data_IF_472258037395
#
_entry.id   IF_472258037395
#
_cell.length_a   1.000
_cell.length_b   1.000
_cell.length_c   1.000
_cell.angle_alpha   90.00
_cell.angle_beta   90.00
_cell.angle_gamma   90.00
#
_symmetry.space_group_name_H-M   'P 1'
#
loop_
_entity.id
_entity.type
_entity.pdbx_description
1 polymer ?
#
# COMPACT_ATOMS: atom_id res chain seq x y z
N UNK A 1 19.90 -83.61 -46.50
CA UNK A 1 20.27 -83.34 -45.06
C UNK A 1 20.16 -81.84 -44.71
N UNK A 2 19.45 -81.43 -44.01
CA UNK A 2 18.72 -80.29 -43.05
C UNK A 2 18.99 -80.40 -42.06
N UNK A 3 19.50 -80.05 -40.61
CA UNK A 3 19.62 -80.50 -39.41
C UNK A 3 19.03 -79.02 -38.70
N UNK A 4 17.69 -79.49 -38.29
CA UNK A 4 16.93 -78.67 -37.37
C UNK A 4 17.69 -78.42 -36.19
N UNK A 5 18.08 -76.95 -35.75
CA UNK A 5 18.09 -76.95 -34.09
C UNK A 5 17.09 -77.00 -33.32
N UNK A 6 17.18 -77.46 -32.47
CA UNK A 6 15.77 -76.82 -31.44
C UNK A 6 16.14 -75.51 -30.60
N UNK A 7 14.88 -74.67 -30.50
CA UNK A 7 15.08 -73.45 -29.82
C UNK A 7 14.55 -73.80 -28.53
N UNK A 8 15.62 -74.01 -27.73
CA UNK A 8 14.87 -73.69 -26.32
C UNK A 8 14.71 -72.13 -25.58
N UNK A 9 13.41 -71.89 -25.46
CA UNK A 9 12.99 -71.11 -25.53
C UNK A 9 13.23 -71.20 -23.68
N UNK A 10 13.75 -70.36 -23.18
CA UNK A 10 14.14 -69.98 -21.51
C UNK A 10 12.96 -69.72 -20.90
N UNK A 11 11.66 -69.93 -19.73
CA UNK A 11 11.05 -69.05 -19.72
C UNK A 11 11.63 -68.76 -17.91
N UNK A 12 11.44 -67.20 -18.29
CA UNK A 12 12.12 -66.37 -16.99
C UNK A 12 10.79 -66.24 -16.43
N UNK A 13 10.88 -67.08 -15.11
CA UNK A 13 10.28 -66.87 -13.97
C UNK A 13 10.87 -65.61 -13.68
N UNK A 14 8.99 -64.75 -13.58
CA UNK A 14 9.13 -63.63 -12.96
C UNK A 14 9.10 -64.00 -11.90
N UNK A 15 10.11 -63.23 -10.91
CA UNK A 15 10.29 -63.52 -9.19
C UNK A 15 8.80 -62.59 -8.85
N UNK A 16 8.14 -63.13 -8.47
CA UNK A 16 6.42 -62.25 -7.67
C UNK A 16 7.31 -61.45 -6.86
N UNK A 17 7.49 -60.51 -7.43
CA UNK A 17 7.42 -58.90 -6.11
C UNK A 17 6.17 -59.25 -5.01
N UNK A 18 6.62 -59.71 -4.33
CA UNK A 18 5.74 -59.97 -2.44
C UNK A 18 4.99 -58.80 -2.42
N UNK A 19 3.71 -58.54 -2.77
CA UNK A 19 2.82 -57.26 -2.31
C UNK A 19 2.86 -57.08 -0.81
N UNK A 20 3.93 -56.51 -0.42
CA UNK A 20 4.00 -56.11 0.87
C UNK A 20 2.58 -55.08 1.42
N UNK A 21 1.52 -56.05 2.09
CA UNK A 21 0.31 -55.13 2.34
C UNK A 21 1.19 -54.03 3.25
N UNK A 22 0.19 -52.59 2.89
CA UNK A 22 0.64 -52.29 4.08
C UNK A 22 0.39 -52.25 5.45
N UNK A 23 1.46 -52.33 6.32
CA UNK A 23 1.09 -52.32 7.80
C UNK A 23 0.10 -51.29 8.26
N UNK A 24 -0.58 -52.12 9.66
CA UNK A 24 -1.59 -51.05 10.09
C UNK A 24 -1.28 -50.06 10.62
N UNK A 25 0.01 -49.81 11.25
CA UNK A 25 0.93 -49.08 11.48
C UNK A 25 1.50 -48.50 10.75
N UNK A 26 1.54 -48.23 9.53
CA UNK A 26 2.06 -47.65 8.25
C UNK A 26 1.02 -46.97 8.27
N UNK A 27 -0.15 -47.03 7.84
CA UNK A 27 -1.14 -46.18 7.97
C UNK A 27 -1.80 -45.27 9.13
N UNK A 28 -1.60 -45.74 9.76
CA UNK A 28 -1.87 -44.93 11.22
C UNK A 28 -1.02 -43.71 11.12
N UNK A 29 0.13 -43.95 10.94
CA UNK A 29 1.59 -42.86 10.79
C UNK A 29 1.11 -41.92 9.87
N UNK A 30 0.70 -42.69 8.55
CA UNK A 30 0.71 -41.83 7.06
C UNK A 30 -0.68 -41.05 7.44
N UNK A 31 -1.71 -41.51 8.15
CA UNK A 31 -2.81 -40.55 8.59
C UNK A 31 -2.57 -39.46 9.58
N UNK A 32 -1.25 -39.89 10.52
CA UNK A 32 -1.76 -38.50 11.42
C UNK A 32 -0.32 -38.02 10.40
N UNK A 33 0.89 -38.47 9.91
CA UNK A 33 1.38 -36.79 9.27
C UNK A 33 0.40 -36.22 8.20
N UNK A 34 -0.15 -36.73 7.30
CA UNK A 34 -1.20 -36.23 6.62
C UNK A 34 -2.06 -34.77 6.96
N UNK A 35 -2.83 -35.48 8.33
CA UNK A 35 -3.75 -34.88 9.38
C UNK A 35 -2.38 -33.35 9.49
N UNK A 36 -1.48 -33.92 10.17
CA UNK A 36 -0.55 -32.74 10.58
C UNK A 36 -0.46 -31.48 9.68
N UNK A 37 0.13 -31.91 8.09
CA UNK A 37 0.56 -31.31 7.21
C UNK A 37 -0.77 -30.77 6.91
N UNK A 38 -1.95 -31.18 6.87
CA UNK A 38 -3.20 -30.31 5.98
C UNK A 38 -3.58 -29.07 7.36
N UNK A 39 -3.43 -29.60 8.56
CA UNK A 39 -3.21 -28.49 9.62
C UNK A 39 -2.63 -27.36 9.43
N UNK A 40 -1.37 -27.54 8.95
CA UNK A 40 -0.07 -26.48 8.75
C UNK A 40 -0.47 -25.63 7.93
N UNK A 41 -1.11 -26.17 6.37
CA UNK A 41 -1.18 -25.68 4.88
C UNK A 41 -2.65 -24.91 5.84
N UNK A 42 -3.58 -24.96 6.35
CA UNK A 42 -4.85 -24.77 6.64
C UNK A 42 -4.45 -23.47 7.22
N UNK A 43 -3.24 -23.16 8.17
CA UNK A 43 -3.14 -22.08 8.97
C UNK A 43 -2.51 -21.06 8.19
N UNK A 44 -1.50 -21.43 7.32
CA UNK A 44 -0.83 -20.81 6.10
C UNK A 44 -1.62 -20.07 5.35
N UNK A 45 -2.76 -20.42 4.78
CA UNK A 45 -3.95 -20.00 3.86
C UNK A 45 -4.37 -19.48 4.26
N UNK A 46 -4.86 -19.35 5.63
CA UNK A 46 -5.86 -18.56 6.67
C UNK A 46 -4.59 -17.00 6.82
N UNK A 47 -3.47 -17.27 7.20
CA UNK A 47 -2.82 -15.76 7.38
C UNK A 47 -2.30 -15.40 5.81
N UNK A 48 -1.82 -16.03 5.19
CA UNK A 48 -2.13 -15.79 3.58
C UNK A 48 -3.37 -14.59 2.86
N UNK A 49 -4.18 -14.85 3.31
CA UNK A 49 -5.43 -14.27 2.99
C UNK A 49 -5.20 -13.18 3.72
N UNK A 50 -5.67 -13.02 4.93
CA UNK A 50 -5.05 -11.86 5.61
C UNK A 50 -4.75 -10.98 5.83
N UNK A 51 -3.16 -11.04 5.31
CA UNK A 51 -2.35 -10.50 4.57
C UNK A 51 -2.52 -9.75 3.35
N UNK A 52 -2.89 -10.77 2.25
CA UNK A 52 -3.70 -10.19 1.18
C UNK A 52 -4.49 -8.87 1.05
N UNK A 53 -5.41 -9.19 1.87
CA UNK A 53 -6.55 -8.06 2.44
C UNK A 53 -5.78 -7.03 3.06
N UNK A 54 -4.70 -6.79 4.38
CA UNK A 54 -4.15 -6.02 4.60
C UNK A 54 -3.67 -4.77 3.48
N UNK A 55 -3.15 -5.54 2.98
CA UNK A 55 -2.03 -4.89 1.65
C UNK A 55 -2.92 -4.89 0.59
N UNK A 56 -3.82 -4.86 0.00
CA UNK A 56 -4.76 -4.25 -0.75
C UNK A 56 -5.81 -3.32 -0.39
N UNK A 57 -6.01 -2.87 1.28
CA UNK A 57 -6.37 -1.58 1.67
C UNK A 57 -5.36 -1.07 1.71
N UNK A 58 -3.91 -0.84 2.59
CA UNK A 58 -2.49 -0.39 2.54
C UNK A 58 -2.80 0.32 0.86
N UNK A 59 -2.87 0.06 -0.05
CA UNK A 59 -2.49 0.30 -1.87
C UNK A 59 -3.59 1.11 -1.57
N UNK A 60 -4.80 0.84 -1.50
CA UNK A 60 -5.81 1.51 -1.97
C UNK A 60 -5.72 2.60 -0.86
N UNK A 61 -5.23 3.13 0.51
CA UNK A 61 -4.74 4.27 1.33
C UNK A 61 -4.07 5.22 0.71
N UNK A 62 -2.85 4.27 0.09
CA UNK A 62 -1.60 5.20 -0.56
C UNK A 62 -1.90 5.60 -1.85
N UNK A 63 -3.21 5.16 -2.81
CA UNK A 63 -3.32 5.68 -4.02
C UNK A 63 -4.25 6.84 -3.52
N UNK A 64 -5.40 6.83 -2.02
CA UNK A 64 -6.08 8.25 -1.98
C UNK A 64 -5.27 9.29 -1.88
N UNK A 65 -3.80 8.75 -0.89
CA UNK A 65 -3.17 9.78 -0.14
C UNK A 65 -2.37 10.07 -1.99
N UNK A 66 -2.07 9.73 -2.59
CA UNK A 66 -1.05 10.01 -3.80
C UNK A 66 -2.20 11.03 -4.70
N UNK A 67 -3.39 10.28 -4.90
CA UNK A 67 -4.62 11.09 -5.72
C UNK A 67 -4.56 12.85 -5.02
N UNK A 68 -4.88 12.83 -3.86
CA UNK A 68 -4.84 13.94 -2.98
C UNK A 68 -3.66 14.54 -3.29
N UNK A 69 -2.46 14.19 -2.97
CA UNK A 69 -0.92 14.96 -3.45
C UNK A 69 -1.23 15.68 -3.96
N UNK A 70 -1.10 15.04 -5.59
CA UNK A 70 -1.17 15.49 -6.91
C UNK A 70 -2.50 16.11 -7.29
N UNK A 71 -3.15 16.55 -6.62
CA UNK A 71 -4.59 17.55 -6.22
C UNK A 71 -4.30 18.69 -5.98
N UNK A 72 -3.61 18.58 -4.84
CA UNK A 72 -2.61 19.94 -4.16
C UNK A 72 -1.63 20.51 -4.99
N UNK A 73 -0.81 19.59 -5.48
CA UNK A 73 0.05 20.23 -6.33
C UNK A 73 -0.61 20.77 -8.07
N UNK A 74 -1.07 20.20 -8.15
CA UNK A 74 -1.79 20.94 -9.35
C UNK A 74 -2.64 22.55 -9.08
N UNK A 75 -3.45 22.44 -7.70
CA UNK A 75 -4.00 23.42 -8.00
C UNK A 75 -2.64 24.47 -7.22
N UNK A 76 -1.54 24.21 -6.62
CA UNK A 76 -0.28 25.12 -6.23
C UNK A 76 -0.17 25.56 -7.69
N UNK A 77 0.21 24.99 -8.63
CA UNK A 77 0.58 25.22 -9.99
C UNK A 77 0.04 25.68 -10.47
N UNK A 78 -1.40 26.06 -10.96
CA UNK A 78 -2.58 26.59 -11.00
C UNK A 78 -2.57 28.33 -10.03
N UNK A 79 -2.21 28.16 -9.25
CA UNK A 79 -2.27 29.58 -8.23
C UNK A 79 -1.23 30.66 -8.56
N UNK A 80 -1.62 30.79 -9.70
CA UNK A 80 -0.38 32.43 -10.47
C UNK A 80 -0.91 33.95 -9.66
N UNK A 81 0.21 34.20 -9.31
CA UNK A 81 -0.06 36.09 -8.98
C UNK A 81 -0.55 36.65 -9.83
N UNK A 82 -0.36 36.46 -11.03
CA UNK A 82 -1.28 37.48 -12.20
C UNK A 82 -2.59 37.21 -11.93
N UNK A 83 -3.12 35.82 -12.21
CA UNK A 83 -4.63 35.78 -12.13
C UNK A 83 -4.74 36.07 -10.71
N UNK A 84 -4.48 36.53 -9.98
CA UNK A 84 -5.50 37.29 -8.64
C UNK A 84 -6.10 38.53 -8.20
N UNK A 85 -6.52 38.41 -9.91
CA UNK A 85 -7.45 39.94 -9.78
C UNK A 85 -7.43 41.23 -9.66
N UNK A 86 -6.65 41.68 -8.15
CA UNK A 86 -6.46 43.12 -7.40
C UNK A 86 -4.98 43.02 -7.61
N UNK A 87 -3.87 44.38 -7.36
CA UNK A 87 -2.63 44.14 -7.08
C UNK A 87 -3.32 44.10 -5.26
N UNK A 88 -4.02 44.78 -4.44
CA UNK A 88 -4.36 44.12 -3.22
C UNK A 88 -4.37 43.10 -3.09
N UNK A 89 -4.75 41.86 -3.61
CA UNK A 89 -5.01 40.74 -2.94
C UNK A 89 -3.36 39.94 -3.59
N UNK A 90 -2.99 40.52 -4.46
CA UNK A 90 -1.28 40.23 -5.01
C UNK A 90 -0.59 40.15 -3.94
N UNK A 91 -0.24 41.77 -2.91
CA UNK A 91 -0.04 42.21 -2.07
C UNK A 91 -0.16 41.43 -0.93
N UNK A 92 -0.94 41.19 -0.86
CA UNK A 92 -1.29 40.68 0.84
C UNK A 92 -0.90 38.98 0.25
N UNK A 93 -0.97 38.27 -1.12
CA UNK A 93 -0.54 36.65 -1.23
C UNK A 93 0.80 37.06 -0.74
N UNK A 94 1.63 38.14 -1.09
CA UNK A 94 2.96 38.45 -1.13
C UNK A 94 3.55 38.50 -0.07
N UNK A 95 2.57 39.06 0.97
CA UNK A 95 2.87 38.96 2.47
C UNK A 95 3.10 37.92 3.57
N UNK A 96 2.24 37.18 3.24
CA UNK A 96 2.09 35.63 4.17
C UNK A 96 1.57 35.03 2.96
N UNK A 97 2.64 34.25 1.99
CA UNK A 97 2.57 33.25 0.64
C UNK A 97 2.25 31.68 1.47
N UNK A 98 2.84 31.35 2.32
CA UNK A 98 1.95 30.04 3.18
C UNK A 98 0.48 30.03 3.63
N UNK A 99 0.03 31.20 4.12
CA UNK A 99 -1.42 30.97 4.49
C UNK A 99 -2.44 31.82 3.07
N UNK A 100 -1.97 32.08 2.36
CA UNK A 100 -2.18 32.38 0.99
C UNK A 100 -2.76 31.12 0.34
N UNK A 101 -1.55 30.36 -0.24
CA UNK A 101 -1.94 29.03 -0.52
C UNK A 101 -2.51 27.96 0.29
N UNK A 102 -2.51 28.04 1.67
CA UNK A 102 -3.13 27.18 2.73
C UNK A 102 -4.53 27.25 2.80
N UNK A 103 -5.02 28.75 2.54
CA UNK A 103 -6.53 29.09 2.46
C UNK A 103 -7.06 28.74 1.09
N UNK A 104 -5.85 28.92 -0.19
CA UNK A 104 -6.57 28.35 -1.22
C UNK A 104 -6.92 26.89 -1.48
N UNK A 105 -5.85 26.14 -0.96
CA UNK A 105 -5.79 24.61 -1.18
C UNK A 105 -6.64 24.42 0.05
N UNK A 106 -7.60 24.58 1.17
CA UNK A 106 -8.78 24.08 1.78
C UNK A 106 -9.94 24.47 1.42
N UNK A 107 -10.21 25.60 0.58
CA UNK A 107 -11.11 26.22 -0.37
C UNK A 107 -11.38 25.14 -1.81
N UNK A 108 -10.31 24.60 -2.22
CA UNK A 108 -10.54 24.35 -3.68
C UNK A 108 -10.09 23.17 -3.67
N UNK A 109 -9.14 22.09 -2.51
CA UNK A 109 -8.78 20.26 -2.80
C UNK A 109 -9.43 19.69 -1.71
N UNK A 110 -10.27 18.94 -1.89
CA UNK A 110 -11.70 18.09 -0.46
C UNK A 110 -10.15 17.32 -0.23
N UNK A 111 -10.99 16.62 1.32
CA UNK A 111 -9.58 15.67 1.98
C UNK A 111 -9.94 14.24 0.93
N UNK A 112 -9.77 13.74 1.08
CA UNK A 112 -9.37 12.25 0.41
C UNK A 112 -10.63 11.64 0.60
N UNK A 113 -11.43 10.69 -0.15
CA UNK A 113 -12.35 10.39 0.06
C UNK A 113 -12.55 9.14 0.44
N UNK A 114 -13.57 9.65 1.58
CA UNK A 114 -13.88 8.49 3.05
C UNK A 114 -14.32 7.02 2.67
N UNK A 115 -14.98 8.05 0.94
CA UNK A 115 -15.56 5.79 0.84
C UNK A 115 -14.81 4.90 -0.46
N UNK A 116 -13.41 5.38 -0.51
CA UNK A 116 -12.69 4.64 -1.18
C UNK A 116 -11.94 3.73 -0.31
N UNK A 117 -11.52 4.08 1.17
CA UNK A 117 -10.57 2.98 1.60
C UNK A 117 -11.78 2.50 2.98
N UNK A 118 -11.70 1.50 3.82
CA UNK A 118 -11.92 1.07 4.92
C UNK A 118 -11.94 1.89 6.02
N UNK A 119 -10.92 2.89 6.00
CA UNK A 119 -11.44 3.43 7.53
C UNK A 119 -10.46 5.05 6.96
N UNK A 120 -11.30 5.95 7.29
CA UNK A 120 -11.08 7.44 6.80
C UNK A 120 -9.94 7.99 7.06
N UNK A 121 -9.44 8.42 6.25
CA UNK A 121 -7.85 9.71 6.00
C UNK A 121 -8.25 10.84 6.81
N UNK A 122 -7.43 11.26 7.73
CA UNK A 122 -7.44 12.48 7.87
C UNK A 122 -6.72 13.59 7.43
N UNK A 123 -6.61 14.64 6.34
CA UNK A 123 -5.55 15.51 6.23
C UNK A 123 -5.56 16.75 7.07
N UNK A 124 -4.48 17.33 7.45
CA UNK A 124 -4.43 18.73 8.10
C UNK A 124 -3.51 19.14 6.81
N UNK A 125 -3.31 20.24 6.80
CA UNK A 125 -2.93 21.40 6.15
C UNK A 125 -2.36 22.64 7.10
N UNK A 126 -0.72 22.31 7.58
CA UNK A 126 -0.33 23.22 8.87
C UNK A 126 0.86 24.29 8.06
N UNK A 127 1.14 25.19 8.47
CA UNK A 127 2.31 25.87 8.05
C UNK A 127 3.46 26.04 9.11
N UNK A 128 4.85 25.13 8.19
CA UNK A 128 5.91 25.44 9.02
C UNK A 128 6.75 26.36 8.92
N UNK A 129 6.81 27.37 10.03
CA UNK A 129 7.87 28.78 10.34
C UNK A 129 8.77 28.51 10.92
N UNK A 130 9.29 27.31 10.05
CA UNK A 130 10.76 27.07 11.29
C UNK A 130 11.81 27.55 10.11
N UNK A 131 13.25 28.30 10.57
CA UNK A 131 14.21 28.72 10.68
C UNK A 131 14.29 30.03 8.96
N UNK A 132 12.56 30.33 8.61
CA UNK A 132 12.73 31.20 7.12
C UNK A 132 12.15 30.13 6.84
N UNK A 133 11.72 28.97 6.39
CA UNK A 133 11.13 28.12 5.89
C UNK A 133 9.48 28.41 5.79
N UNK A 134 8.95 29.45 4.59
CA UNK A 134 7.52 29.49 4.60
C UNK A 134 6.78 28.40 3.86
N UNK A 135 6.77 27.13 4.43
CA UNK A 135 6.09 26.00 3.40
C UNK A 135 5.04 25.47 4.00
N UNK A 136 4.21 25.45 3.26
CA UNK A 136 2.61 24.19 3.88
C UNK A 136 2.78 22.79 3.79
N UNK A 137 2.63 22.18 4.67
CA UNK A 137 2.73 20.66 4.86
C UNK A 137 1.15 20.34 4.85
N UNK A 138 1.00 19.14 3.92
CA UNK A 138 0.11 18.39 4.14
C UNK A 138 0.22 17.21 4.80
N UNK A 139 -0.48 16.83 6.33
CA UNK A 139 -0.04 15.48 6.73
C UNK A 139 -1.25 14.68 6.65
N UNK A 140 -1.06 13.28 6.32
CA UNK A 140 -2.04 12.31 6.70
C UNK A 140 -2.01 11.61 7.30
N UNK A 141 -3.05 11.30 8.24
CA UNK A 141 -3.12 10.29 9.32
C UNK A 141 -3.79 9.31 9.53
N UNK A 142 -3.43 8.41 8.76
CA UNK A 142 -4.71 7.04 8.75
C UNK A 142 -4.42 5.56 9.76
N UNK A 143 -5.36 4.49 9.47
CA UNK A 143 -4.82 3.61 10.61
C UNK A 143 -4.17 2.87 9.78
N UNK A 144 -2.74 2.03 10.43
CA UNK A 144 -3.00 0.88 9.57
C UNK A 144 -3.42 -0.48 10.16
N UNK A 145 -3.93 -0.80 8.42
CA UNK A 145 -4.50 -2.07 8.37
C UNK A 145 -4.18 -3.49 8.94
N UNK A 146 -2.57 -3.16 8.86
CA UNK A 146 -2.00 -4.67 9.48
C UNK A 146 -1.98 -5.11 11.55
N UNK A 147 -2.41 -3.32 11.87
CA UNK A 147 -2.81 -3.41 13.25
C UNK A 147 -4.31 -3.58 13.50
N UNK A 148 -5.26 -3.98 12.63
CA UNK A 148 -6.55 -4.58 12.73
C UNK A 148 -6.98 -5.28 13.98
N UNK A 149 -7.14 -4.93 14.69
CA UNK A 149 -7.99 -6.03 16.07
C UNK A 149 -6.77 -6.16 17.10
N UNK A 150 -5.23 -5.40 17.02
CA UNK A 150 -4.62 -5.50 18.06
C UNK A 150 -4.72 -4.32 19.33
N UNK A 151 -4.42 -4.38 20.46
CA UNK A 151 -4.86 -3.58 21.65
C UNK A 151 -4.21 -2.53 21.62
N UNK A 152 -3.07 -2.00 21.13
CA UNK A 152 -1.85 -1.17 21.02
C UNK A 152 -2.82 0.16 20.57
N UNK A 153 -3.11 1.08 21.05
CA UNK A 153 -3.76 1.76 19.98
C UNK A 153 -2.66 3.50 19.30
N UNK A 154 -1.62 3.62 20.45
CA UNK A 154 -0.20 4.02 19.31
C UNK A 154 0.50 3.86 18.45
N UNK A 155 0.30 2.31 18.12
CA UNK A 155 0.78 1.70 17.48
C UNK A 155 0.08 2.09 15.93
N UNK A 156 -1.13 2.24 15.99
CA UNK A 156 -1.96 2.00 14.80
C UNK A 156 -2.31 3.21 13.90
N UNK A 157 -1.73 4.54 14.60
CA UNK A 157 -1.67 5.16 13.43
C UNK A 157 -0.45 5.50 12.57
N UNK A 158 -0.23 5.73 11.22
CA UNK A 158 0.47 5.78 10.24
C UNK A 158 0.29 7.69 9.95
N UNK A 159 1.62 8.21 9.20
CA UNK A 159 1.80 9.54 8.85
C UNK A 159 2.14 9.67 7.59
N UNK A 160 1.53 10.32 6.53
CA UNK A 160 2.52 10.81 5.55
C UNK A 160 2.49 12.48 5.36
N UNK A 161 3.30 12.81 5.08
CA UNK A 161 3.62 14.11 5.18
C UNK A 161 4.30 14.80 3.59
N UNK A 162 3.99 15.61 3.27
CA UNK A 162 3.91 16.22 1.40
C UNK A 162 4.45 17.96 2.14
N UNK A 163 5.28 18.09 1.54
CA UNK A 163 5.45 20.01 1.13
C UNK A 163 5.35 20.15 0.43
N UNK A 164 4.60 21.55 0.41
CA UNK A 164 4.36 22.66 -0.63
C UNK A 164 4.81 23.77 -0.42
N UNK A 165 5.84 24.11 -1.47
CA UNK A 165 6.45 25.52 -1.30
C UNK A 165 5.44 26.39 -2.55
N UNK A 166 4.86 27.68 -1.64
CA UNK A 166 4.25 27.98 -3.00
C UNK A 166 4.82 28.77 -4.11
N UNK A 167 4.48 27.99 -5.07
CA UNK A 167 5.13 28.10 -6.48
C UNK A 167 4.84 30.04 -7.28
N UNK A 168 3.90 30.83 -6.14
CA UNK A 168 3.65 32.09 -7.00
C UNK A 168 4.85 33.02 -6.14
N UNK A 169 5.12 32.45 -5.14
CA UNK A 169 5.87 33.46 -4.19
C UNK A 169 7.44 33.62 -4.83
N UNK A 170 7.92 33.28 -5.68
CA UNK A 170 9.29 33.49 -6.85
C UNK A 170 9.16 35.02 -7.42
N UNK A 171 7.35 35.47 -8.23
CA UNK A 171 7.22 36.33 -8.80
C UNK A 171 7.09 37.51 -7.74
N UNK A 172 6.65 37.50 -6.04
CA UNK A 172 6.84 38.07 -5.05
C UNK A 172 8.12 39.30 -4.82
N UNK A 173 9.14 38.89 -5.69
CA UNK A 173 10.22 39.53 -5.31
C UNK A 173 10.48 40.45 -6.74
N UNK A 174 9.93 40.44 -7.78
CA UNK A 174 10.08 40.81 -9.26
C UNK A 174 9.27 42.14 -9.05
N UNK A 175 8.34 42.10 -8.50
CA UNK A 175 7.57 43.44 -8.29
C UNK A 175 8.73 44.81 -7.78
N UNK A 176 9.37 44.80 -7.02
CA UNK A 176 10.21 45.74 -6.07
C UNK A 176 11.49 46.17 -6.86
N UNK A 177 11.67 46.50 -8.14
CA UNK A 177 12.63 47.12 -9.54
C UNK A 177 12.16 48.42 -9.50
#
# INVERSE_FOLDING_TARGET
>A
MKRQHPITKKLRARKGVAEQGFSIVESVVAGVLLAAVMGGVGKLSVSALANSSNQSERVRIEAAINDNIQLLQMEDSYLRLEAMGSQALQDAACSDPPSHLKAHLEATVPPPDANRTAQPIERSLEILDDAGMDIVVARYKFFSPEHRGKSDELERWEYRTVELNPNFSAKCYTTTG
#
